data_IF_129040264641
#
_entry.id   IF_129040264641
#
_cell.length_a   1.000
_cell.length_b   1.000
_cell.length_c   1.000
_cell.angle_alpha   90.00
_cell.angle_beta   90.00
_cell.angle_gamma   90.00
#
_symmetry.space_group_name_H-M   'P 1'
#
loop_
_entity.id
_entity.type
_entity.pdbx_description
1 polymer ?
#
# COMPACT_ATOMS: atom_id res chain seq x y z
N UNK A 1 -19.74 23.31 4.20
CA UNK A 1 -20.34 22.32 3.63
C UNK A 1 -19.19 22.54 2.33
N UNK A 2 -18.08 21.26 2.30
CA UNK A 2 -16.61 21.56 1.84
C UNK A 2 -17.31 21.02 0.25
N UNK A 3 -17.23 22.12 -0.90
CA UNK A 3 -17.39 21.50 -2.69
C UNK A 3 -16.81 20.21 -2.93
N UNK A 4 -17.47 19.57 -3.17
CA UNK A 4 -16.95 18.40 -3.91
C UNK A 4 -16.77 18.61 -5.96
N UNK A 5 -15.33 20.16 -5.85
CA UNK A 5 -16.06 20.72 -7.05
C UNK A 5 -14.24 20.41 -7.73
N UNK A 6 -14.67 19.17 -9.20
CA UNK A 6 -13.92 19.14 -9.75
C UNK A 6 -13.68 20.73 -10.37
N UNK A 7 -13.28 20.80 -11.70
CA UNK A 7 -13.01 21.76 -12.15
C UNK A 7 -14.41 22.26 -13.11
N UNK A 8 -14.65 23.84 -12.61
CA UNK A 8 -16.26 24.19 -13.18
C UNK A 8 -16.66 23.81 -14.64
N UNK A 9 -17.50 23.24 -14.56
CA UNK A 9 -17.79 22.20 -16.19
C UNK A 9 -17.75 20.65 -16.11
N UNK A 10 -16.93 20.35 -14.90
CA UNK A 10 -16.94 18.81 -15.09
C UNK A 10 -18.03 17.84 -15.04
N UNK A 11 -18.83 17.58 -16.14
CA UNK A 11 -20.12 16.37 -15.83
C UNK A 11 -19.60 15.11 -16.08
N UNK A 12 -19.66 14.08 -15.67
CA UNK A 12 -19.22 12.59 -15.90
C UNK A 12 -20.84 12.31 -16.39
N UNK A 13 -21.45 11.95 -17.17
CA UNK A 13 -22.26 11.15 -17.68
C UNK A 13 -22.45 9.23 -17.30
N UNK A 14 -23.33 9.01 -16.10
CA UNK A 14 -23.12 7.39 -16.12
C UNK A 14 -24.20 6.66 -16.82
N UNK A 15 -24.25 5.64 -17.26
CA UNK A 15 -25.56 4.85 -18.05
C UNK A 15 -25.71 3.93 -16.46
N UNK A 16 -26.92 3.92 -16.10
CA UNK A 16 -27.36 3.08 -14.96
C UNK A 16 -28.26 2.55 -15.33
N UNK A 17 -28.20 0.85 -15.58
CA UNK A 17 -29.36 0.11 -15.39
C UNK A 17 -30.02 -0.13 -13.84
N UNK A 18 -31.51 0.30 -14.35
CA UNK A 18 -32.34 -0.16 -13.14
C UNK A 18 -33.33 -0.87 -13.65
N UNK A 19 -33.63 -1.79 -11.78
CA UNK A 19 -34.53 -2.85 -12.08
C UNK A 19 -35.91 -2.18 -12.18
N UNK A 20 -37.13 -2.77 -13.14
CA UNK A 20 -38.47 -2.63 -13.82
C UNK A 20 -38.80 -1.99 -12.72
N UNK A 21 -38.56 -2.39 -11.41
CA UNK A 21 -39.72 -2.15 -9.95
C UNK A 21 -39.12 -0.73 -9.82
N UNK A 22 -38.19 -0.42 -9.51
CA UNK A 22 -37.49 0.80 -9.35
C UNK A 22 -37.50 1.65 -10.05
N UNK A 23 -37.08 1.48 -11.57
CA UNK A 23 -37.29 2.22 -12.73
C UNK A 23 -38.73 3.17 -12.53
N UNK A 24 -40.03 2.31 -12.40
CA UNK A 24 -41.45 2.30 -12.22
C UNK A 24 -41.94 3.30 -10.61
N UNK A 25 -41.39 3.21 -9.86
CA UNK A 25 -41.24 4.41 -8.78
C UNK A 25 -40.64 5.02 -9.20
N UNK A 26 -39.00 5.55 -9.55
CA UNK A 26 -38.59 6.94 -9.86
C UNK A 26 -39.14 7.15 -10.38
N UNK A 27 -39.93 7.26 -11.77
CA UNK A 27 -40.84 7.70 -12.88
C UNK A 27 -42.15 8.26 -12.48
N UNK A 28 -42.74 7.04 -11.12
CA UNK A 28 -43.89 7.78 -10.58
C UNK A 28 -43.51 9.38 -9.61
N UNK A 29 -42.04 9.51 -8.91
CA UNK A 29 -42.11 10.15 -8.56
C UNK A 29 -41.88 11.37 -8.96
N UNK A 30 -41.06 11.33 -9.83
CA UNK A 30 -40.47 11.96 -11.10
C UNK A 30 -41.44 13.00 -11.67
N UNK A 31 -42.49 12.27 -11.80
CA UNK A 31 -43.65 13.12 -12.25
C UNK A 31 -44.60 13.48 -11.02
N UNK A 32 -44.78 13.22 -10.31
CA UNK A 32 -44.98 13.75 -8.87
C UNK A 32 -45.27 14.87 -8.84
N UNK A 33 -43.41 15.30 -8.80
CA UNK A 33 -42.41 16.72 -8.34
C UNK A 33 -42.24 17.38 -9.76
N UNK A 34 -42.71 16.58 -10.69
CA UNK A 34 -42.87 18.11 -12.13
C UNK A 34 -41.44 17.98 -12.47
N UNK A 35 -40.29 16.62 -12.12
CA UNK A 35 -38.85 16.46 -12.43
C UNK A 35 -38.65 15.51 -13.91
N UNK A 36 -37.35 15.53 -14.05
CA UNK A 36 -37.24 14.41 -14.95
C UNK A 36 -36.55 13.54 -14.59
N UNK A 37 -36.77 12.41 -14.95
CA UNK A 37 -36.34 11.00 -14.41
C UNK A 37 -34.67 11.61 -13.98
N UNK A 38 -34.13 11.91 -14.86
CA UNK A 38 -32.55 12.02 -14.59
C UNK A 38 -32.16 12.66 -13.62
N UNK A 39 -33.22 13.85 -13.61
CA UNK A 39 -32.82 14.95 -12.44
C UNK A 39 -33.05 14.42 -11.17
N UNK A 40 -34.27 13.67 -11.06
CA UNK A 40 -35.06 12.45 -10.07
C UNK A 40 -33.53 11.68 -9.09
N UNK A 41 -32.86 11.35 -10.66
CA UNK A 41 -31.77 10.48 -9.83
C UNK A 41 -30.34 11.43 -9.60
N UNK A 42 -30.13 12.16 -10.12
CA UNK A 42 -29.46 12.72 -9.35
C UNK A 42 -29.59 13.37 -7.78
N UNK A 43 -30.71 14.45 -7.86
CA UNK A 43 -31.25 14.36 -6.14
C UNK A 43 -31.07 12.93 -5.57
N UNK A 44 -31.98 12.01 -5.93
CA UNK A 44 -31.16 10.80 -5.03
C UNK A 44 -29.88 10.46 -4.86
N UNK A 45 -29.06 10.46 -5.74
CA UNK A 45 -27.64 10.33 -5.48
C UNK A 45 -26.77 11.69 -4.31
N UNK A 46 -27.19 12.48 -4.73
CA UNK A 46 -27.02 13.64 -3.93
C UNK A 46 -27.43 13.03 -2.25
N UNK A 47 -28.91 12.78 -2.11
CA UNK A 47 -29.54 12.80 -0.63
C UNK A 47 -28.77 11.22 -0.14
N UNK A 48 -28.85 10.41 -1.53
CA UNK A 48 -27.49 9.48 -0.14
C UNK A 48 -26.11 9.47 0.41
N UNK A 49 -25.39 10.60 -0.66
CA UNK A 49 -24.17 11.09 -0.37
C UNK A 49 -24.83 11.93 1.31
N UNK A 50 -25.41 12.67 1.32
CA UNK A 50 -25.95 13.77 2.29
C UNK A 50 -25.80 12.58 4.03
N UNK A 51 -27.42 11.14 3.62
CA UNK A 51 -27.57 10.60 4.25
C UNK A 51 -26.40 10.06 4.95
N UNK A 52 -25.40 9.25 4.18
CA UNK A 52 -24.21 8.63 4.41
C UNK A 52 -23.11 9.64 5.32
N UNK A 53 -23.03 10.86 4.82
CA UNK A 53 -22.33 11.71 5.65
C UNK A 53 -22.92 12.25 7.21
N UNK A 54 -24.19 12.15 7.63
CA UNK A 54 -25.06 12.43 8.82
C UNK A 54 -24.37 10.63 9.69
N UNK A 55 -23.81 9.74 9.07
CA UNK A 55 -23.80 8.63 9.64
C UNK A 55 -23.02 8.83 10.55
N UNK A 56 -22.41 8.87 12.29
CA UNK A 56 -21.43 9.21 13.43
C UNK A 56 -20.17 8.21 12.31
N UNK A 57 -20.16 6.69 12.35
CA UNK A 57 -19.74 5.70 11.69
C UNK A 57 -18.86 6.41 10.42
N UNK A 58 -19.05 7.06 9.64
CA UNK A 58 -18.93 7.58 8.20
C UNK A 58 -17.57 8.64 8.04
N UNK A 59 -17.78 9.16 9.39
CA UNK A 59 -15.59 8.93 9.56
C UNK A 59 -14.57 8.87 9.71
N UNK A 60 -14.54 7.79 10.21
CA UNK A 60 -13.86 6.39 10.98
C UNK A 60 -13.79 5.86 9.89
N UNK A 61 -14.84 5.20 9.10
CA UNK A 61 -14.88 4.40 7.61
C UNK A 61 -13.88 5.14 6.70
N UNK A 62 -14.48 6.48 6.78
CA UNK A 62 -13.45 7.27 5.88
C UNK A 62 -12.08 7.45 5.58
N UNK A 63 -12.06 7.89 7.27
CA UNK A 63 -10.27 7.99 7.65
C UNK A 63 -10.00 6.51 7.53
N UNK A 64 -10.83 5.56 7.63
CA UNK A 64 -9.84 3.87 7.88
C UNK A 64 -9.62 4.00 5.81
N UNK A 65 -10.12 4.03 4.98
CA UNK A 65 -9.65 3.97 3.51
C UNK A 65 -8.88 4.73 3.08
N UNK A 66 -9.25 5.91 3.65
CA UNK A 66 -7.64 6.91 3.15
C UNK A 66 -6.11 6.60 3.87
N UNK A 67 -6.33 5.96 5.55
CA UNK A 67 -5.46 5.13 5.38
C UNK A 67 -4.62 3.86 4.64
N UNK A 68 -5.47 3.42 4.15
CA UNK A 68 -5.41 2.30 3.21
C UNK A 68 -4.73 2.58 1.94
N UNK A 69 -5.22 4.01 1.32
CA UNK A 69 -5.15 4.43 0.00
C UNK A 69 -3.53 5.07 0.70
N UNK A 70 -3.37 5.45 1.29
CA UNK A 70 -1.69 6.11 1.97
C UNK A 70 -1.02 5.37 1.93
N UNK A 71 -1.17 4.13 2.07
CA UNK A 71 -0.14 2.92 2.68
C UNK A 71 0.32 2.54 1.57
N UNK A 72 -0.62 1.83 0.23
CA UNK A 72 -0.68 1.71 -0.61
C UNK A 72 -0.11 2.35 -1.72
N UNK A 73 -0.16 4.02 -1.79
CA UNK A 73 0.43 5.00 -1.98
C UNK A 73 1.92 4.82 -1.97
N UNK A 74 2.48 4.98 -0.52
CA UNK A 74 3.57 4.16 -0.22
C UNK A 74 4.47 3.33 -0.64
N UNK A 75 3.61 2.22 -0.67
CA UNK A 75 4.01 0.81 -1.11
C UNK A 75 4.44 0.81 -2.98
N UNK A 76 3.57 1.22 -3.53
CA UNK A 76 3.85 1.73 -4.74
C UNK A 76 5.38 2.58 -4.98
N UNK A 77 5.02 3.53 -4.31
CA UNK A 77 6.08 4.80 -4.29
C UNK A 77 7.45 4.25 -3.84
N UNK A 78 7.23 3.52 -2.60
CA UNK A 78 9.23 2.48 -2.32
C UNK A 78 9.24 1.71 -3.78
N UNK A 79 7.94 1.05 -3.98
CA UNK A 79 8.08 0.12 -5.05
C UNK A 79 9.32 0.86 -6.58
N UNK A 80 8.41 1.92 -6.94
CA UNK A 80 9.04 2.69 -7.68
C UNK A 80 10.67 3.33 -7.19
N UNK A 81 10.45 3.68 -6.41
CA UNK A 81 12.12 4.54 -6.07
C UNK A 81 13.34 3.14 -6.05
N UNK A 82 13.14 1.80 -5.38
CA UNK A 82 13.74 0.92 -5.38
C UNK A 82 14.05 0.61 -6.73
N UNK A 83 12.58 0.52 -8.23
CA UNK A 83 13.35 0.88 -9.00
C UNK A 83 14.40 2.31 -10.05
N UNK A 84 14.08 2.17 -9.02
CA UNK A 84 14.96 4.01 -9.42
C UNK A 84 16.13 4.15 -8.79
N UNK A 85 16.48 3.45 -7.68
CA UNK A 85 17.58 3.52 -7.16
C UNK A 85 18.20 2.55 -6.09
N UNK A 86 18.52 1.25 -7.15
CA UNK A 86 19.64 0.22 -6.78
C UNK A 86 20.89 0.39 -6.66
N UNK A 87 21.67 2.05 -6.97
CA UNK A 87 23.00 1.99 -7.15
C UNK A 87 23.88 2.47 -6.58
N UNK A 88 23.63 3.06 -4.97
CA UNK A 88 24.16 3.50 -4.27
C UNK A 88 24.19 2.95 -2.79
N UNK A 89 24.03 1.69 -1.94
CA UNK A 89 24.25 1.43 -0.98
C UNK A 89 24.83 -0.33 -0.74
N UNK A 90 24.89 -0.49 -1.66
CA UNK A 90 26.03 -1.89 -1.78
C UNK A 90 27.65 -2.01 -2.64
N UNK A 91 27.93 -0.70 -2.35
CA UNK A 91 29.20 -0.65 -2.68
C UNK A 91 30.53 -0.26 -1.24
N UNK A 92 29.84 -0.16 0.02
CA UNK A 92 30.62 0.61 0.67
C UNK A 92 31.02 -0.84 1.87
N UNK A 93 30.56 -2.02 1.85
CA UNK A 93 30.51 -3.20 2.73
C UNK A 93 31.45 -3.98 2.62
N UNK A 94 32.24 -3.96 1.49
CA UNK A 94 33.34 -4.88 1.12
C UNK A 94 34.38 -4.45 0.49
N UNK A 95 35.03 -3.45 0.80
CA UNK A 95 36.34 -3.03 0.67
C UNK A 95 37.09 -2.60 2.12
N UNK A 96 37.36 -3.76 3.14
CA UNK A 96 38.19 -3.59 3.91
C UNK A 96 38.88 -5.00 4.35
N UNK A 97 39.28 -5.86 3.96
CA UNK A 97 39.51 -6.94 4.21
C UNK A 97 40.05 -7.62 2.92
N UNK A 98 41.29 -7.82 3.07
CA UNK A 98 42.63 -8.29 2.58
C UNK A 98 43.51 -7.57 1.70
N UNK A 99 44.56 -6.77 1.80
CA UNK A 99 46.10 -7.45 1.67
C UNK A 99 47.43 -6.83 1.70
N UNK A 100 47.94 -6.48 2.76
CA UNK A 100 49.41 -6.41 2.19
C UNK A 100 50.27 -7.11 3.57
N UNK A 101 50.80 -7.84 3.95
CA UNK A 101 51.87 -8.46 4.30
C UNK A 101 53.02 -7.69 3.51
N UNK A 102 54.28 -7.40 4.16
CA UNK A 102 55.71 -7.95 4.53
C UNK A 102 56.09 -8.47 5.82
N UNK A 103 57.12 -9.38 5.74
CA UNK A 103 57.92 -9.94 6.89
C UNK A 103 58.60 -9.04 7.81
N UNK A 104 59.08 -8.59 8.73
CA UNK A 104 60.58 -8.88 9.34
C UNK A 104 60.24 -8.56 11.05
N UNK A 105 60.56 -9.98 11.43
CA UNK A 105 61.82 -10.41 12.63
C UNK A 105 61.74 -9.65 14.23
N UNK A 106 61.30 -9.87 15.07
CA UNK A 106 61.95 -10.12 16.13
C UNK A 106 61.10 -10.93 17.42
N UNK A 107 61.85 -12.19 17.83
CA UNK A 107 62.16 -13.25 18.65
C UNK A 107 61.32 -12.68 20.29
N UNK A 108 60.41 -13.45 20.70
CA UNK A 108 60.88 -13.87 22.09
C UNK A 108 59.74 -14.89 23.03
N UNK A 109 59.96 -16.22 23.74
CA UNK A 109 59.35 -17.41 24.09
C UNK A 109 57.93 -16.54 24.39
N UNK A 110 56.97 -18.05 24.68
CA UNK A 110 56.47 -19.23 25.53
C UNK A 110 55.46 -19.77 25.28
N UNK A 111 56.53 -21.12 24.95
CA UNK A 111 56.22 -23.03 25.24
C UNK A 111 54.78 -23.03 25.50
N UNK A 112 53.31 -23.63 25.04
CA UNK A 112 52.60 -24.30 25.59
C UNK A 112 51.63 -25.34 24.51
N UNK A 113 52.25 -26.90 24.10
CA UNK A 113 51.64 -28.22 23.77
C UNK A 113 52.06 -28.96 24.87
N UNK A 114 51.42 -30.06 24.69
CA UNK A 114 50.22 -30.71 23.69
C UNK A 114 49.11 -31.53 24.71
N UNK A 115 47.96 -32.29 23.74
CA UNK A 115 47.84 -33.28 23.41
C UNK A 115 46.65 -33.65 22.98
N UNK A 116 46.11 -33.89 22.14
CA UNK A 116 46.18 -35.38 21.55
C UNK A 116 44.25 -36.46 21.56
N UNK A 117 44.04 -36.74 20.61
CA UNK A 117 43.06 -37.66 20.79
C UNK A 117 41.93 -37.86 20.14
N UNK A 118 41.40 -38.21 19.40
CA UNK A 118 40.80 -39.63 18.58
C UNK A 118 39.41 -39.82 18.99
N UNK A 119 38.29 -39.86 18.29
CA UNK A 119 37.83 -41.18 18.21
C UNK A 119 36.32 -40.41 17.57
N UNK A 120 36.43 -40.85 16.15
CA UNK A 120 36.06 -42.09 15.31
C UNK A 120 34.05 -42.01 15.22
N UNK A 121 33.32 -41.78 14.85
CA UNK A 121 32.54 -42.67 14.10
C UNK A 121 31.16 -43.20 14.34
N UNK A 122 30.36 -44.27 14.14
CA UNK A 122 29.06 -43.75 13.16
C UNK A 122 28.09 -44.52 13.58
N UNK A 123 26.55 -43.82 13.15
CA UNK A 123 25.24 -44.80 12.48
C UNK A 123 24.37 -43.96 11.06
N UNK A 124 25.13 -44.96 10.18
CA UNK A 124 23.44 -44.63 8.90
C UNK A 124 22.17 -45.06 9.79
N UNK A 125 21.15 -44.18 8.76
CA UNK A 125 20.05 -45.07 8.14
C UNK A 125 19.15 -46.09 8.93
N UNK A 126 17.81 -45.80 8.62
CA UNK A 126 16.67 -46.63 8.38
C UNK A 126 15.79 -45.64 7.95
#
# INVERSE_FOLDING_TARGET
MSDVTGPPGSYKTIGVRLNNGLHSQVTMMAKLDGLSLQDALVRGAALYVEKKQAEPDFKDRVAAELKKIEQEAADRRGAIESLFGSDTQANEARVSDGDTAPEADATDDAEATPTKTTTRSPRAKS
#
